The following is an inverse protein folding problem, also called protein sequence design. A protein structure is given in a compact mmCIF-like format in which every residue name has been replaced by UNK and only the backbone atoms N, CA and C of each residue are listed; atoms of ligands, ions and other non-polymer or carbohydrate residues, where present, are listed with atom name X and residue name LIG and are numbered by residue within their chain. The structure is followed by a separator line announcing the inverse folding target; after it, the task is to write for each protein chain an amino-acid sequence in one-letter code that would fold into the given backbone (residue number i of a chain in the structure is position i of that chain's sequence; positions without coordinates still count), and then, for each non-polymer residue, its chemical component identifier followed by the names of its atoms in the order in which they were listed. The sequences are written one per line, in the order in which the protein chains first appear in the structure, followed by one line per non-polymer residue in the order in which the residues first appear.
data_IF_680909273022
#
_entry.id   IF_680909273022
#
_cell.length_a   1.000
_cell.length_b   1.000
_cell.length_c   1.000
_cell.angle_alpha   90.00
_cell.angle_beta   90.00
_cell.angle_gamma   90.00
#
_symmetry.space_group_name_H-M   'P 1'
#
loop_
_entity.id
_entity.type
_entity.pdbx_description
1 polymer ?
#
# COMPACT_ATOMS: atom_id res chain seq x y z
N UNK A 1 -10.93 22.32 -19.14
CA UNK A 1 -9.97 20.61 -18.86
C UNK A 1 -10.44 20.20 -17.45
N UNK A 2 -11.09 19.16 -17.37
CA UNK A 2 -11.42 18.36 -16.23
C UNK A 2 -10.11 17.81 -15.25
N UNK A 3 -10.27 17.48 -14.21
CA UNK A 3 -9.62 17.44 -12.68
C UNK A 3 -9.35 16.25 -13.69
N UNK A 4 -9.72 15.30 -13.67
CA UNK A 4 -9.18 14.45 -14.53
C UNK A 4 -7.76 14.34 -15.21
N UNK A 5 -8.12 14.92 -16.36
CA UNK A 5 -6.87 15.59 -17.33
C UNK A 5 -6.00 15.86 -17.10
N UNK A 6 -6.03 16.84 -16.17
CA UNK A 6 -5.13 17.72 -15.39
C UNK A 6 -3.94 16.47 -14.51
N UNK A 7 -4.67 15.99 -13.74
CA UNK A 7 -4.04 14.46 -13.06
C UNK A 7 -2.89 13.35 -14.61
N UNK A 8 -3.82 14.06 -15.14
CA UNK A 8 -3.42 12.34 -16.16
C UNK A 8 -2.22 12.85 -16.43
N UNK A 9 -2.17 14.13 -17.13
CA UNK A 9 -1.09 15.23 -17.98
C UNK A 9 0.09 15.16 -16.39
N UNK A 10 -0.46 15.53 -15.43
CA UNK A 10 0.52 16.16 -14.39
C UNK A 10 1.28 14.68 -14.10
N UNK A 11 1.00 13.47 -14.07
CA UNK A 11 1.73 12.21 -14.09
C UNK A 11 2.55 11.94 -14.88
N UNK A 12 2.36 11.98 -15.81
CA UNK A 12 3.16 12.64 -17.20
C UNK A 12 4.41 13.37 -17.48
N UNK A 13 4.17 14.42 -17.17
CA UNK A 13 5.03 15.52 -17.28
C UNK A 13 5.99 15.52 -15.74
N UNK A 14 5.52 14.86 -15.09
CA UNK A 14 6.49 15.12 -13.53
C UNK A 14 5.80 13.75 -12.56
N UNK A 15 6.37 12.78 -13.01
CA UNK A 15 5.76 11.45 -12.83
C UNK A 15 6.61 10.77 -11.04
N UNK A 16 7.28 11.42 -11.05
CA UNK A 16 7.77 11.04 -9.42
C UNK A 16 7.31 12.00 -8.26
N UNK A 17 7.20 13.25 -8.65
CA UNK A 17 6.39 14.40 -7.80
C UNK A 17 4.66 14.10 -7.68
N UNK A 18 4.34 13.83 -8.89
CA UNK A 18 2.76 13.42 -8.72
C UNK A 18 2.41 12.45 -8.40
N UNK A 19 2.85 10.90 -8.46
CA UNK A 19 3.21 9.82 -7.86
C UNK A 19 3.18 10.05 -6.32
N UNK A 20 3.86 10.32 -6.10
CA UNK A 20 4.66 10.37 -4.70
C UNK A 20 3.67 10.66 -3.47
N UNK A 21 3.21 12.15 -3.91
CA UNK A 21 1.80 13.03 -3.57
C UNK A 21 0.64 11.77 -3.86
N UNK A 22 0.38 11.42 -4.52
CA UNK A 22 -0.75 10.68 -4.40
C UNK A 22 -0.29 8.92 -3.82
N UNK A 23 0.53 8.57 -3.56
CA UNK A 23 0.94 7.52 -3.13
C UNK A 23 0.77 8.17 -1.16
N UNK A 24 1.46 9.15 -0.72
CA UNK A 24 1.33 9.42 0.30
C UNK A 24 -0.03 10.01 0.78
N UNK A 25 -0.91 10.81 0.18
CA UNK A 25 -2.00 10.38 0.14
C UNK A 25 -3.32 9.67 0.63
N UNK A 26 -2.90 8.70 -0.40
CA UNK A 26 -3.30 7.07 0.27
C UNK A 26 -3.26 6.48 0.90
N UNK A 27 -2.09 6.51 1.43
CA UNK A 27 -1.65 5.73 2.99
C UNK A 27 -2.06 6.50 3.64
N UNK A 28 -2.29 7.74 3.54
CA UNK A 28 -2.48 9.09 5.06
C UNK A 28 -4.59 8.81 5.37
N UNK A 29 -4.85 8.31 3.84
CA UNK A 29 -6.51 8.38 3.98
C UNK A 29 -6.86 6.44 4.50
N UNK A 30 -5.52 5.82 3.80
CA UNK A 30 -5.54 4.29 4.32
C UNK A 30 -6.14 3.87 5.71
N UNK A 31 -5.10 5.07 6.48
CA UNK A 31 -4.84 4.54 7.76
C UNK A 31 -6.34 5.09 8.38
N UNK A 32 -6.29 6.59 8.18
CA UNK A 32 -7.40 7.14 8.54
C UNK A 32 -8.97 6.33 8.62
N UNK A 33 -9.26 5.80 7.26
CA UNK A 33 -10.31 4.81 7.00
C UNK A 33 -9.92 4.00 7.99
N UNK A 34 -8.93 3.12 8.22
CA UNK A 34 -8.55 2.04 8.95
C UNK A 34 -9.07 2.44 10.53
N UNK A 35 -8.51 3.76 11.32
CA UNK A 35 -8.92 4.30 12.58
C UNK A 35 -10.41 4.36 13.08
N UNK A 36 -11.06 4.78 11.68
CA UNK A 36 -12.60 4.87 11.83
C UNK A 36 -13.42 3.58 11.97
N UNK A 37 -13.00 2.50 10.92
CA UNK A 37 -13.33 1.17 11.45
C UNK A 37 -13.24 0.73 12.16
N UNK A 38 -12.13 0.46 13.15
CA UNK A 38 -11.56 0.17 14.38
C UNK A 38 -12.43 0.70 15.25
N UNK A 39 -12.63 1.89 15.48
CA UNK A 39 -12.82 2.61 16.45
C UNK A 39 -14.93 2.29 16.56
N UNK A 40 -15.12 2.42 15.11
CA UNK A 40 -16.83 1.54 15.09
C UNK A 40 -16.60 0.64 15.67
N UNK A 41 -15.93 -0.49 15.22
CA UNK A 41 -15.65 -2.08 15.68
C UNK A 41 -15.67 -2.26 17.56
N UNK A 42 -14.95 -1.53 17.78
CA UNK A 42 -14.56 -1.28 19.74
C UNK A 42 -16.11 -0.64 20.39
N UNK A 43 -16.81 0.41 19.65
CA UNK A 43 -18.00 0.94 20.21
C UNK A 43 -19.03 0.05 20.03
N UNK A 44 -18.64 -1.09 18.92
CA UNK A 44 -20.48 -1.57 18.94
C UNK A 44 -19.96 -2.78 20.13
N UNK A 45 -18.66 -3.41 20.86
CA UNK A 45 -17.92 -4.04 21.42
C UNK A 45 -18.55 -3.73 23.01
N UNK A 46 -18.76 -2.40 23.37
CA UNK A 46 -18.81 -2.08 24.38
C UNK A 46 -17.69 -1.99 25.10
N UNK A 47 -17.05 -1.99 24.44
CA UNK A 47 -15.15 -2.00 25.33
C UNK A 47 -15.16 -0.31 25.58
N UNK A 48 -15.24 0.20 26.66
CA UNK A 48 -14.69 1.00 27.21
C UNK A 48 -13.08 1.41 26.71
N UNK A 49 -12.70 1.52 25.60
CA UNK A 49 -11.38 1.79 24.60
C UNK A 49 -11.40 3.36 24.42
N UNK A 50 -11.78 4.11 24.86
CA UNK A 50 -11.08 5.49 24.23
C UNK A 50 -10.58 5.58 23.31
N UNK A 51 -10.76 5.12 22.49
CA UNK A 51 -9.63 5.18 20.84
C UNK A 51 -10.31 6.57 20.35
N UNK A 52 -9.18 7.06 20.95
CA UNK A 52 -9.08 8.76 19.84
C UNK A 52 -8.19 8.45 18.35
N UNK A 53 -8.62 8.82 17.76
CA UNK A 53 -7.84 9.27 16.63
C UNK A 53 -6.26 9.76 17.10
N UNK A 54 -5.30 8.94 16.10
CA UNK A 54 -3.85 8.90 16.35
C UNK A 54 -3.27 9.53 15.00
N UNK A 55 -2.95 11.17 15.52
CA UNK A 55 -2.54 11.49 13.99
C UNK A 55 -1.33 11.55 14.01
N UNK A 56 -0.60 11.31 14.64
CA UNK A 56 0.95 10.59 14.85
C UNK A 56 1.26 9.24 13.84
N UNK A 57 0.43 8.20 14.13
CA UNK A 57 0.11 7.35 13.43
C UNK A 57 -0.16 7.54 11.87
N UNK A 58 -1.28 8.26 11.44
CA UNK A 58 -1.34 8.66 10.39
C UNK A 58 -0.43 9.19 9.64
N UNK A 59 0.32 10.66 10.42
CA UNK A 59 1.36 11.07 9.54
C UNK A 59 2.36 10.25 9.16
N UNK A 60 2.77 9.56 10.26
CA UNK A 60 3.84 8.31 9.89
C UNK A 60 3.62 7.41 9.04
N UNK A 61 2.53 6.95 8.64
CA UNK A 61 1.87 6.22 7.32
C UNK A 61 2.07 7.11 6.44
N UNK A 62 2.09 8.98 6.46
CA UNK A 62 2.12 9.12 5.03
C UNK A 62 3.54 9.72 4.88
N UNK A 63 4.56 9.98 5.57
CA UNK A 63 5.73 9.40 5.38
C UNK A 63 6.45 8.38 4.98
N UNK A 64 5.81 7.12 5.51
CA UNK A 64 6.24 6.19 4.96
C UNK A 64 5.80 5.77 3.45
N UNK A 65 4.61 6.21 3.07
CA UNK A 65 4.31 5.78 1.71
C UNK A 65 5.31 7.11 0.80
N UNK A 66 5.38 8.44 1.16
CA UNK A 66 6.70 9.28 0.69
C UNK A 66 7.81 8.38 0.61
N UNK A 67 8.44 8.02 1.38
CA UNK A 67 9.73 7.34 1.79
C UNK A 67 9.76 6.16 0.61
N UNK A 68 9.00 5.29 0.29
CA UNK A 68 8.68 3.86 -0.63
C UNK A 68 8.73 4.39 -1.75
N UNK A 69 7.93 5.57 -2.10
CA UNK A 69 7.01 6.38 -3.81
C UNK A 69 8.62 5.92 -4.93
N UNK A 70 9.70 6.37 -4.59
CA UNK A 70 10.56 6.52 -5.41
C UNK A 70 10.43 5.31 -6.19
N UNK A 71 10.99 4.02 -4.98
CA UNK A 71 11.30 2.87 -5.28
C UNK A 71 10.12 1.77 -6.36
N UNK A 72 8.65 2.04 -5.92
CA UNK A 72 7.85 2.10 -6.65
C UNK A 72 7.89 2.50 -7.96
N UNK A 73 7.53 3.87 -8.02
CA UNK A 73 7.53 4.75 -9.34
C UNK A 73 8.73 4.14 -10.11
N UNK A 74 9.86 3.87 -9.71
CA UNK A 74 10.85 3.75 -10.71
C UNK A 74 10.52 2.29 -11.33
N UNK A 75 10.36 1.51 -10.42
CA UNK A 75 9.68 0.40 -10.69
C UNK A 75 8.67 0.26 -11.81
N UNK A 76 7.77 0.68 -11.66
CA UNK A 76 6.56 0.90 -12.79
C UNK A 76 6.54 1.80 -13.81
N UNK A 77 7.34 2.91 -13.58
CA UNK A 77 7.69 4.11 -15.03
C UNK A 77 8.87 3.67 -15.97
N UNK A 78 10.42 2.71 -15.20
CA UNK A 78 11.34 2.31 -15.93
C UNK A 78 11.60 1.04 -15.89
N UNK A 79 11.46 0.63 -14.69
CA UNK A 79 12.51 -0.77 -14.69
C UNK A 79 11.37 -1.72 -15.75
N UNK A 80 9.84 -1.56 -15.37
CA UNK A 80 9.12 -2.66 -16.07
C UNK A 80 8.71 -2.28 -17.03
N UNK A 81 8.50 -1.47 -18.06
CA UNK A 81 8.35 -1.13 -19.17
C UNK A 81 9.75 -1.56 -19.87
N UNK A 82 10.74 -1.60 -19.33
CA UNK A 82 12.26 -2.31 -20.01
C UNK A 82 12.48 -3.53 -20.26
N UNK A 83 12.06 -4.16 -19.17
CA UNK A 83 11.72 -5.30 -18.82
C UNK A 83 11.25 -6.06 -19.78
N UNK A 84 9.67 -5.34 -19.62
CA UNK A 84 8.85 -6.25 -20.29
C UNK A 84 8.33 -5.02 -21.55
N UNK A 85 9.15 -4.87 -22.53
CA UNK A 85 8.62 -4.35 -23.86
C UNK A 85 7.13 -4.91 -24.48
N UNK A 86 6.16 -3.79 -25.17
CA UNK A 86 4.65 -4.62 -25.61
C UNK A 86 4.74 -5.04 -26.53
N UNK A 87 5.87 -6.15 -27.15
CA UNK A 87 6.27 -6.80 -28.41
C UNK A 87 6.29 -8.54 -27.21
N UNK A 88 7.17 -8.52 -26.49
CA UNK A 88 7.26 -9.30 -25.50
C UNK A 88 5.53 -10.40 -25.62
N UNK A 89 5.71 -11.76 -25.74
CA UNK A 89 4.56 -12.94 -25.65
C UNK A 89 4.52 -12.67 -23.79
N UNK A 90 2.99 -12.84 -23.54
CA UNK A 90 2.56 -13.19 -21.64
C UNK A 90 3.74 -12.08 -21.63
N UNK A 91 3.35 -10.53 -21.77
CA UNK A 91 4.22 -9.27 -21.13
C UNK A 91 3.44 -8.98 -19.56
N UNK A 92 2.13 -9.24 -19.86
CA UNK A 92 1.90 -9.17 -18.64
C UNK A 92 2.05 -10.17 -17.59
N UNK A 93 1.86 -11.17 -17.55
CA UNK A 93 1.82 -12.40 -16.81
C UNK A 93 3.77 -12.21 -16.47
N UNK A 94 4.16 -11.98 -16.98
CA UNK A 94 6.07 -11.74 -16.80
C UNK A 94 6.14 -10.47 -15.74
N UNK A 95 5.50 -9.62 -16.08
CA UNK A 95 5.94 -8.48 -15.68
C UNK A 95 4.76 -8.84 -13.98
N UNK A 96 4.09 -9.18 -14.10
CA UNK A 96 2.94 -10.16 -12.50
C UNK A 96 4.28 -10.68 -11.77
N UNK A 97 5.04 -11.83 -12.13
CA UNK A 97 5.42 -12.71 -11.97
C UNK A 97 7.11 -11.56 -11.12
N UNK A 98 7.70 -10.58 -12.35
CA UNK A 98 8.37 -9.88 -11.82
C UNK A 98 8.29 -8.55 -10.51
N UNK A 99 7.00 -8.58 -10.47
CA UNK A 99 5.99 -7.26 -9.11
C UNK A 99 6.06 -8.26 -8.19
N UNK A 100 5.55 -9.80 -8.27
CA UNK A 100 5.46 -10.30 -6.78
C UNK A 100 6.25 -11.01 -6.14
N UNK A 101 7.37 -10.96 -7.17
CA UNK A 101 8.96 -12.12 -6.85
C UNK A 101 9.73 -10.56 -6.22
N UNK A 102 9.95 -9.61 -6.63
CA UNK A 102 11.20 -8.44 -6.50
C UNK A 102 10.55 -7.34 -5.88
N UNK A 103 9.66 -6.72 -6.61
CA UNK A 103 9.26 -5.27 -6.67
C UNK A 103 8.20 -5.31 -4.61
N UNK A 104 7.24 -6.68 -4.83
CA UNK A 104 6.34 -6.93 -4.27
C UNK A 104 7.15 -7.00 -2.42
N UNK A 105 7.99 -8.18 -2.30
CA UNK A 105 8.88 -8.27 -1.13
C UNK A 105 9.96 -7.23 -0.78
N UNK A 106 10.41 -6.35 -1.78
CA UNK A 106 11.37 -5.36 -1.49
C UNK A 106 10.51 -4.38 -0.70
N UNK A 107 9.38 -4.26 -1.49
CA UNK A 107 8.34 -3.04 -0.93
C UNK A 107 7.54 -3.20 0.54
N UNK A 108 6.91 -4.32 0.52
CA UNK A 108 6.83 -4.89 1.73
C UNK A 108 7.67 -5.29 2.89
N UNK A 109 8.77 -5.39 2.73
CA UNK A 109 10.69 -5.39 3.76
C UNK A 109 10.67 -3.64 4.04
N UNK A 110 10.79 -2.80 3.22
CA UNK A 110 10.91 -1.31 3.81
C UNK A 110 10.20 -0.75 4.23
N UNK A 111 8.44 -1.44 3.89
CA UNK A 111 6.78 -0.54 4.84
C UNK A 111 7.18 -1.30 6.24
N UNK A 112 6.97 -2.48 6.35
CA UNK A 112 7.41 -2.76 7.84
C UNK A 112 8.51 -2.56 8.82
N UNK A 113 9.70 -2.13 8.00
CA UNK A 113 10.79 -1.94 8.84
C UNK A 113 10.55 -0.47 9.34
N UNK A 114 9.98 0.51 8.39
CA UNK A 114 9.95 1.77 8.60
C UNK A 114 8.61 1.86 9.65
N UNK A 115 7.73 0.86 10.05
CA UNK A 115 6.43 0.93 10.80
C UNK A 115 7.41 0.37 11.80
N UNK A 116 7.98 -0.52 11.93
CA UNK A 116 8.40 -1.02 13.49
C UNK A 116 9.12 0.01 13.11
N UNK A 117 10.20 0.79 13.04
CA UNK A 117 10.70 2.13 13.37
C UNK A 117 10.37 3.02 13.87
N UNK A 118 9.18 3.40 13.36
CA UNK A 118 8.49 4.08 14.04
C UNK A 118 7.50 3.91 15.60
N UNK A 119 7.16 2.49 15.57
CA UNK A 119 6.00 2.13 16.47
C UNK A 119 7.42 2.06 17.70
N UNK A 120 8.67 1.51 17.60
CA UNK A 120 9.33 0.80 18.38
C UNK A 120 10.85 1.68 19.09
N UNK A 121 11.31 2.78 17.68
CA UNK A 121 11.95 3.04 17.98
C UNK A 121 13.86 2.12 17.07
N UNK A 122 13.32 0.94 17.06
CA UNK A 122 14.06 0.21 16.56
C UNK A 122 13.55 -1.26 15.64
N UNK A 123 14.35 -1.57 15.06
CA UNK A 123 14.23 -2.79 14.32
C UNK A 123 13.65 -3.82 14.63
N UNK A 124 12.18 -4.59 14.96
CA UNK A 124 12.22 -5.55 15.72
C UNK A 124 11.68 -6.52 14.42
N UNK A 125 12.51 -7.67 14.71
CA UNK A 125 12.64 -8.22 13.64
C UNK A 125 11.37 -9.46 13.87
N UNK A 126 10.81 -9.92 14.46
CA UNK A 126 9.85 -10.69 14.76
C UNK A 126 8.55 -9.75 14.35
N UNK A 127 8.55 -8.81 14.42
CA UNK A 127 7.08 -7.96 13.75
C UNK A 127 7.37 -8.01 12.79
N UNK A 128 8.51 -7.33 11.82
CA UNK A 128 8.49 -7.54 10.73
C UNK A 128 8.63 -8.44 9.64
N UNK A 129 9.13 -9.89 10.12
CA UNK A 129 8.93 -11.37 9.83
C UNK A 129 7.17 -12.06 9.97
N UNK A 130 7.02 -11.37 10.64
CA UNK A 130 5.36 -11.97 11.00
C UNK A 130 4.20 -11.44 10.05
N UNK A 131 4.49 -9.89 9.96
CA UNK A 131 3.55 -8.79 8.95
C UNK A 131 3.89 -9.16 8.01
N UNK A 132 5.48 -9.21 7.42
CA UNK A 132 5.75 -9.24 6.05
C UNK A 132 5.22 -10.65 5.64
N UNK A 133 5.30 -11.66 6.47
CA UNK A 133 4.83 -13.19 5.37
C UNK A 133 3.10 -13.16 5.23
N UNK A 134 2.45 -12.65 6.51
CA UNK A 134 1.02 -12.28 6.02
C UNK A 134 0.54 -11.69 5.36
N UNK A 135 1.53 -10.34 4.80
CA UNK A 135 1.11 -9.28 3.59
C UNK A 135 1.63 -9.96 2.17
N UNK A 136 2.59 -10.54 2.47
CA UNK A 136 2.82 -11.08 1.07
C UNK A 136 1.60 -12.42 0.32
N UNK A 137 1.42 -13.16 1.56
CA UNK A 137 0.33 -14.36 1.07
C UNK A 137 -1.32 -13.61 0.84
N UNK A 138 -1.60 -12.99 1.98
CA UNK A 138 -3.10 -12.13 1.16
C UNK A 138 -2.11 -11.17 0.17
N UNK A 139 -1.22 -10.50 -0.23
CA UNK A 139 -1.25 -9.61 -1.14
C UNK A 139 -1.64 -10.39 -2.65
N UNK A 140 -0.88 -11.26 -2.90
CA UNK A 140 -0.52 -12.32 -3.97
C UNK A 140 -1.82 -12.52 -4.65
N UNK A 141 -2.37 -12.72 -3.03
CA UNK A 141 -4.23 -13.94 -3.59
C UNK A 141 -5.26 -12.33 -3.94
N UNK A 142 -4.86 -11.33 -3.24
CA UNK A 142 -5.72 -10.39 -3.75
C UNK A 142 -5.20 -9.09 -4.81
N UNK A 143 -3.97 -8.87 -5.43
CA UNK A 143 -3.18 -8.43 -6.09
C UNK A 143 -3.29 -8.88 -7.28
N UNK A 144 -2.89 -10.29 -7.50
CA UNK A 144 -2.81 -11.03 -9.00
C UNK A 144 -4.57 -11.06 -9.32
N UNK A 145 -5.08 -11.84 -8.83
CA UNK A 145 -6.59 -11.61 -9.88
C UNK A 145 -6.96 -9.84 -9.88
N UNK A 146 -6.50 -9.17 -9.42
CA UNK A 146 -7.05 -7.84 -9.53
C UNK A 146 -6.05 -7.21 -10.72
N UNK A 147 -4.91 -7.74 -10.67
CA UNK A 147 -4.11 -6.80 -11.80
C UNK A 147 -4.77 -7.41 -13.02
N UNK A 148 -4.90 -8.89 -13.12
CA UNK A 148 -5.08 -9.25 -13.94
C UNK A 148 -6.29 -8.44 -15.05
N UNK A 149 -7.89 -8.42 -13.89
CA UNK A 149 -9.23 -7.76 -14.13
C UNK A 149 -8.59 -6.22 -14.64
N UNK A 150 -7.81 -5.88 -14.22
CA UNK A 150 -7.42 -4.45 -14.34
C UNK A 150 -6.96 -4.23 -15.82
N UNK A 151 -6.01 -5.22 -16.41
CA UNK A 151 -5.51 -5.42 -17.69
C UNK A 151 -6.51 -5.56 -18.75
N UNK A 152 -7.04 -6.95 -18.51
CA UNK A 152 -8.05 -7.39 -19.02
C UNK A 152 -8.86 -6.43 -19.58
N UNK A 153 -9.91 -5.87 -18.40
CA UNK A 153 -11.16 -5.24 -18.66
C UNK A 153 -11.06 -3.72 -18.57
N UNK A 154 -10.02 -3.10 -18.04
CA UNK A 154 -10.17 -1.62 -17.73
C UNK A 154 -9.26 -0.81 -18.96
N UNK A 155 -9.69 0.19 -19.67
CA UNK A 155 -9.26 0.74 -20.57
C UNK A 155 -7.55 1.42 -20.37
N UNK A 156 -6.87 1.50 -21.15
CA UNK A 156 -5.88 1.65 -20.73
C UNK A 156 -5.31 3.21 -19.88
N UNK A 157 -6.06 4.37 -20.15
CA UNK A 157 -6.30 5.40 -19.52
C UNK A 157 -6.68 4.98 -18.26
N UNK A 158 -7.93 4.82 -17.93
CA UNK A 158 -8.36 4.24 -16.35
C UNK A 158 -7.37 3.11 -15.54
N UNK A 159 -6.66 2.97 -15.95
CA UNK A 159 -5.83 1.38 -15.48
C UNK A 159 -5.06 1.92 -13.98
N UNK A 160 -4.92 2.85 -14.06
CA UNK A 160 -3.73 4.26 -13.18
C UNK A 160 -4.48 4.53 -11.80
N UNK A 161 -6.12 4.96 -11.87
CA UNK A 161 -6.85 5.65 -11.36
C UNK A 161 -7.60 4.04 -10.54
N UNK A 162 -7.82 3.38 -11.72
CA UNK A 162 -8.36 1.60 -10.67
C UNK A 162 -7.56 1.30 -9.69
N UNK A 163 -6.00 1.03 -9.90
CA UNK A 163 -5.05 0.83 -8.91
C UNK A 163 -4.60 1.50 -8.20
N UNK A 164 -4.86 3.06 -8.18
CA UNK A 164 -4.61 3.45 -6.94
C UNK A 164 -6.01 3.95 -5.96
N UNK A 165 -7.15 3.54 -6.50
CA UNK A 165 -8.38 3.06 -5.75
C UNK A 165 -8.43 1.74 -5.01
N UNK A 166 -7.85 0.94 -5.69
CA UNK A 166 -7.79 -0.50 -5.12
C UNK A 166 -6.42 -0.29 -3.92
N UNK A 167 -5.31 0.48 -4.38
CA UNK A 167 -4.21 0.80 -3.22
C UNK A 167 -4.62 1.21 -1.87
N UNK A 168 -5.89 2.00 -1.94
CA UNK A 168 -6.44 2.84 -1.11
C UNK A 168 -7.02 1.20 -0.33
N UNK A 169 -7.30 0.63 -0.39
CA UNK A 169 -8.01 -0.76 0.47
C UNK A 169 -7.05 -1.34 1.05
N UNK A 170 -6.11 -1.75 -0.03
CA UNK A 170 -5.12 -2.53 0.42
C UNK A 170 -3.94 -1.85 1.61
N UNK A 171 -4.00 -0.53 1.54
CA UNK A 171 -3.32 0.61 2.62
C UNK A 171 -4.21 0.22 4.08
N UNK A 172 -5.45 0.41 3.89
CA UNK A 172 -6.85 0.09 5.11
C UNK A 172 -6.08 -1.81 5.60
N UNK A 173 -5.74 -2.18 5.18
CA UNK A 173 -5.27 -3.81 5.27
C UNK A 173 -4.12 -3.94 6.44
N UNK A 174 -3.04 -3.11 5.32
CA UNK A 174 -1.68 -2.99 5.96
C UNK A 174 -1.71 -2.18 7.23
N UNK A 175 -2.23 -1.33 7.30
CA UNK A 175 -2.54 -0.13 8.88
C UNK A 175 -3.23 -1.05 9.90
N UNK A 176 -4.17 -1.90 9.42
CA UNK A 176 -4.72 -2.83 10.03
C UNK A 176 -3.61 -3.70 10.59
N UNK A 177 -2.94 -4.70 9.92
CA UNK A 177 -2.29 -5.75 10.10
C UNK A 177 -1.13 -4.94 11.28
N UNK A 178 -0.18 -3.94 11.07
CA UNK A 178 0.59 -3.05 11.46
C UNK A 178 0.40 -2.31 12.96
N UNK A 179 -0.79 -2.07 12.88
CA UNK A 179 -0.97 -0.95 14.49
C UNK A 179 -2.24 -2.39 15.41
N UNK A 180 -3.16 -1.93 14.47
CA UNK A 180 -4.29 -2.60 15.12
C UNK A 180 -4.19 -4.18 15.35
N UNK A 181 -3.95 -5.31 15.15
CA UNK A 181 -3.41 -6.77 15.08
C UNK A 181 -2.38 -6.96 16.09
N UNK A 182 -1.40 -6.05 16.25
CA UNK A 182 -0.13 -5.96 16.90
C UNK A 182 -0.77 -5.77 18.38
N UNK A 183 -1.33 -4.40 18.14
CA UNK A 183 -2.18 -4.32 19.72
C UNK A 183 -3.18 -5.48 20.61
N UNK A 184 -4.33 -6.20 19.88
CA UNK A 184 -4.65 -6.83 20.45
C UNK A 184 -4.18 -8.32 20.45
N UNK A 185 -3.37 -8.43 20.22
CA UNK A 185 -2.10 -10.05 20.61
C UNK A 185 -1.74 -9.41 22.16
N UNK A 186 -0.96 -8.39 22.28
CA UNK A 186 -0.70 -7.57 23.15
C UNK A 186 -1.27 -7.72 24.68
N UNK A 187 -2.65 -7.09 24.33
CA UNK A 187 -3.54 -7.43 25.82
C UNK A 187 -4.03 -9.10 25.48
N UNK A 188 -3.88 -9.66 24.63
CA UNK A 188 -3.90 -11.35 25.36
C UNK A 188 -2.95 -11.82 26.08
N UNK A 189 -2.10 -11.64 26.06
CA UNK A 189 -1.03 -11.83 26.86
C UNK A 189 -0.79 -11.20 28.39
N UNK A 190 -1.54 -9.99 28.67
CA UNK A 190 -1.52 -9.56 30.07
C UNK A 190 -2.28 -10.19 30.74
#
# INVERSE_FOLDING_TARGET
MNILNRYLVSVKDKPFRTQSLTITFLCASGDLICQYIMHKASKKQDLQSKSSFDYKRTLSQAFIGFAISPWMIWNHNFAIPRLFPNHIPYRVLKSNIYTYSIVGPVNALLYFALVSYSLHGYLKKDFIKSNFFESMYVGVAVWLPFSTFNFKYVPAHYRTLTGNTFAMFWQVFLSYLSYDKAKNKNTELT
#
